data_IF_804642244776
#
_entry.id   IF_804642244776
#
_cell.length_a   1.000
_cell.length_b   1.000
_cell.length_c   1.000
_cell.angle_alpha   90.00
_cell.angle_beta   90.00
_cell.angle_gamma   90.00
#
_symmetry.space_group_name_H-M   'P 1'
#
loop_
_entity.id
_entity.type
_entity.pdbx_description
1 polymer ?
#
# COMPACT_ATOMS: atom_id res chain seq x y z
N UNK A 1 3.36 5.51 19.31
CA UNK A 1 2.74 5.84 20.60
C UNK A 1 4.92 5.51 20.97
N UNK A 2 5.43 5.27 20.36
CA UNK A 2 7.06 5.17 21.05
C UNK A 2 7.82 6.22 19.64
N UNK A 3 6.95 7.23 19.75
CA UNK A 3 7.46 8.58 18.47
C UNK A 3 8.48 8.45 17.18
N UNK A 4 7.81 6.73 16.46
CA UNK A 4 8.44 6.68 15.37
C UNK A 4 7.42 6.85 14.56
N UNK A 5 8.22 7.61 13.54
CA UNK A 5 7.53 8.34 12.19
C UNK A 5 6.86 7.07 11.26
N UNK A 6 6.03 7.36 10.32
CA UNK A 6 5.51 6.30 9.66
C UNK A 6 4.91 7.03 8.35
N UNK A 7 5.63 6.17 6.77
CA UNK A 7 4.94 6.82 5.82
C UNK A 7 3.88 5.78 5.20
N UNK A 8 3.08 6.79 4.87
CA UNK A 8 1.79 5.37 4.18
C UNK A 8 1.42 5.84 2.82
N UNK A 9 1.16 4.88 2.00
CA UNK A 9 0.82 5.45 0.51
C UNK A 9 -0.14 4.28 -0.05
N UNK A 10 -1.19 4.69 -0.34
CA UNK A 10 -1.85 3.81 -0.58
C UNK A 10 -2.19 3.84 -2.16
N UNK A 11 -2.08 2.69 -2.58
CA UNK A 11 -1.96 2.70 -4.48
C UNK A 11 -3.29 2.13 -5.15
N UNK A 12 -4.48 1.78 -4.22
CA UNK A 12 -5.75 1.86 -4.40
C UNK A 12 -6.72 2.73 -4.15
N UNK A 13 -6.54 3.10 -2.83
CA UNK A 13 -7.92 4.00 -2.38
C UNK A 13 -7.01 5.79 -2.67
N UNK A 14 -8.18 6.12 -3.80
CA UNK A 14 -8.19 7.14 -4.26
C UNK A 14 -8.86 8.11 -3.53
N UNK A 15 -10.21 8.89 -3.88
CA UNK A 15 -11.02 9.66 -3.35
C UNK A 15 -11.94 9.34 -2.53
N UNK A 16 -11.82 8.16 -1.59
CA UNK A 16 -12.54 7.94 -0.40
C UNK A 16 -11.82 8.63 0.76
N UNK A 17 -12.70 9.42 1.40
CA UNK A 17 -12.84 9.61 2.59
C UNK A 17 -12.53 8.19 3.79
N UNK A 18 -11.76 7.56 4.18
CA UNK A 18 -11.73 6.50 4.48
C UNK A 18 -11.43 7.16 6.22
N UNK A 19 -12.04 6.51 6.99
CA UNK A 19 -11.81 7.01 8.66
C UNK A 19 -10.17 6.89 9.03
N UNK A 20 -9.65 5.88 9.01
CA UNK A 20 -7.88 5.54 8.77
C UNK A 20 -7.15 7.12 8.52
N UNK A 21 -7.41 7.29 7.14
CA UNK A 21 -6.87 8.72 6.83
C UNK A 21 -7.40 9.92 7.45
N UNK A 22 -8.81 10.40 8.03
CA UNK A 22 -9.13 11.10 8.88
C UNK A 22 -8.42 11.37 10.54
N UNK A 23 -8.04 9.92 11.37
CA UNK A 23 -7.73 9.98 12.08
C UNK A 23 -5.51 10.30 11.43
N UNK A 24 -5.66 9.27 11.01
CA UNK A 24 -3.50 9.52 10.85
C UNK A 24 -3.59 11.33 10.40
N UNK A 25 -3.92 11.42 9.81
CA UNK A 25 -4.01 13.45 9.10
C UNK A 25 -3.64 14.17 10.43
N UNK A 26 -4.53 13.87 11.60
CA UNK A 26 -4.20 14.47 12.59
C UNK A 26 -3.04 14.44 13.42
N UNK A 27 -2.04 13.30 12.90
CA UNK A 27 -0.81 13.28 13.69
C UNK A 27 0.18 13.59 12.57
N UNK A 28 0.23 15.05 12.32
CA UNK A 28 1.16 14.97 10.82
C UNK A 28 2.66 14.85 11.41
N UNK A 29 3.05 15.18 12.65
CA UNK A 29 4.66 15.21 13.36
C UNK A 29 4.59 13.51 13.29
N UNK A 30 3.76 12.45 12.68
CA UNK A 30 4.22 11.32 13.41
C UNK A 30 3.55 10.15 12.15
N UNK A 31 2.62 10.93 11.50
CA UNK A 31 2.43 9.94 10.14
C UNK A 31 2.37 11.07 9.37
N UNK A 32 3.02 10.63 7.79
CA UNK A 32 2.52 11.05 6.01
C UNK A 32 2.08 10.11 5.84
N UNK A 33 0.38 10.24 4.97
CA UNK A 33 -0.25 9.31 4.66
C UNK A 33 -0.78 9.98 3.15
N UNK A 34 -0.21 9.23 1.88
CA UNK A 34 -0.35 9.93 0.32
C UNK A 34 -2.05 8.95 0.11
N UNK A 35 -2.72 9.10 -0.47
CA UNK A 35 -3.71 8.73 -1.40
C UNK A 35 -3.50 8.74 -3.12
N UNK A 36 -2.56 8.04 -3.34
CA UNK A 36 -2.50 8.10 -4.79
C UNK A 36 -3.01 7.76 -6.16
N UNK A 37 -3.81 6.29 -5.42
CA UNK A 37 -4.77 5.81 -6.64
C UNK A 37 -6.09 6.50 -7.19
N UNK A 38 -6.65 6.58 -7.83
CA UNK A 38 -7.80 7.02 -8.29
C UNK A 38 -9.26 6.24 -7.81
N UNK A 39 -9.57 4.93 -7.05
CA UNK A 39 -9.95 4.04 -6.94
C UNK A 39 -9.46 2.81 -8.21
N UNK A 40 -9.94 1.84 -7.85
CA UNK A 40 -9.71 0.75 -8.93
C UNK A 40 -10.89 0.67 -9.90
N UNK A 41 -10.25 0.25 -11.14
CA UNK A 41 -10.47 0.87 -12.15
C UNK A 41 -11.06 -0.66 -12.50
N UNK A 42 -12.12 -1.03 -11.94
CA UNK A 42 -12.40 -1.90 -12.62
C UNK A 42 -13.60 -1.35 -14.06
N UNK A 43 -13.60 0.08 -13.38
CA UNK A 43 -14.61 0.83 -14.14
C UNK A 43 -13.89 1.29 -15.36
N UNK A 44 -12.58 2.10 -15.05
CA UNK A 44 -11.52 2.18 -16.10
C UNK A 44 -10.83 1.99 -16.77
N UNK A 45 -11.28 1.83 -18.13
CA UNK A 45 -10.44 0.79 -19.06
C UNK A 45 -9.42 1.76 -20.04
N UNK A 46 -8.46 2.48 -19.00
CA UNK A 46 -7.27 2.96 -19.28
C UNK A 46 -5.91 2.39 -18.36
N UNK A 47 -5.34 1.52 -18.82
CA UNK A 47 -3.94 1.19 -18.64
C UNK A 47 -2.92 1.96 -18.33
N UNK A 48 -2.89 3.01 -18.96
CA UNK A 48 -1.79 3.95 -19.39
C UNK A 48 -1.45 5.02 -17.86
N UNK A 49 -3.17 5.06 -17.78
CA UNK A 49 -3.68 5.95 -16.40
C UNK A 49 -3.14 5.08 -15.49
N UNK A 50 -3.79 3.88 -15.39
CA UNK A 50 -3.52 3.06 -14.07
C UNK A 50 -1.92 2.76 -13.75
N UNK A 51 -1.55 2.51 -14.79
CA UNK A 51 0.39 2.68 -15.00
C UNK A 51 1.14 3.70 -13.83
N UNK A 52 0.66 5.08 -14.78
CA UNK A 52 1.34 6.58 -14.27
C UNK A 52 0.58 6.18 -12.90
N UNK A 53 -0.48 6.15 -12.15
CA UNK A 53 -0.87 6.11 -10.49
C UNK A 53 0.01 5.40 -9.96
N UNK A 54 -0.02 4.34 -10.36
CA UNK A 54 1.05 3.14 -9.84
C UNK A 54 2.73 3.68 -9.72
N UNK A 55 3.12 4.12 -11.09
CA UNK A 55 4.26 4.36 -10.92
C UNK A 55 4.63 5.51 -9.79
N UNK A 56 3.46 7.17 -9.92
CA UNK A 56 3.72 8.16 -8.80
C UNK A 56 4.12 7.28 -7.79
N UNK A 57 2.88 6.35 -6.86
CA UNK A 57 2.69 5.82 -6.05
C UNK A 57 4.02 5.46 -5.28
N UNK A 58 4.64 4.81 -6.56
CA UNK A 58 5.78 3.56 -5.73
C UNK A 58 7.02 4.91 -5.94
N UNK A 59 7.20 5.57 -6.76
CA UNK A 59 7.91 6.85 -6.74
C UNK A 59 7.72 7.39 -5.07
N UNK A 60 6.47 7.77 -4.31
CA UNK A 60 6.38 8.12 -3.23
C UNK A 60 6.68 7.56 -2.15
N UNK A 61 6.75 5.80 -2.21
CA UNK A 61 7.15 4.75 -1.89
C UNK A 61 9.30 5.01 -1.90
N UNK A 62 9.38 5.10 -2.64
CA UNK A 62 11.18 4.96 -2.87
C UNK A 62 11.55 6.24 -2.15
N UNK A 63 10.97 7.84 -1.94
CA UNK A 63 10.85 8.67 -1.79
C UNK A 63 11.19 8.73 0.15
N UNK A 64 10.24 7.68 0.40
CA UNK A 64 9.75 8.11 1.79
C UNK A 64 10.92 6.45 2.37
N UNK A 65 11.07 5.47 1.91
CA UNK A 65 12.29 4.57 2.29
C UNK A 65 13.42 5.13 1.85
N UNK A 66 14.28 6.61 1.30
CA UNK A 66 15.10 7.28 1.19
C UNK A 66 14.96 8.61 2.29
N UNK A 67 14.22 8.91 3.13
CA UNK A 67 14.04 10.02 4.31
C UNK A 67 14.33 8.91 5.77
N UNK A 68 15.74 9.45 5.84
CA UNK A 68 16.38 8.89 7.12
C UNK A 68 15.09 9.41 8.57
N UNK A 69 14.77 10.18 8.72
CA UNK A 69 13.42 10.33 9.83
C UNK A 69 12.54 9.52 9.71
N UNK A 70 12.08 8.53 8.48
CA UNK A 70 10.69 7.79 8.41
C UNK A 70 11.22 6.35 9.12
N UNK A 71 10.36 5.57 9.94
CA UNK A 71 11.04 4.36 10.53
C UNK A 71 10.46 3.21 9.76
N UNK A 72 9.01 3.60 9.48
CA UNK A 72 7.91 2.36 8.84
C UNK A 72 7.28 3.22 7.77
N UNK A 73 7.43 2.39 6.30
CA UNK A 73 6.86 2.88 5.12
C UNK A 73 5.53 1.37 5.05
N UNK A 74 4.61 1.90 4.88
CA UNK A 74 3.03 1.06 4.84
C UNK A 74 2.93 1.65 3.20
N UNK A 75 3.39 0.42 2.16
CA UNK A 75 2.91 0.30 0.54
C UNK A 75 1.42 -0.87 0.98
N UNK A 76 0.41 0.54 0.96
CA UNK A 76 -1.13 -0.31 0.74
C UNK A 76 -1.56 -0.87 -0.46
N UNK A 77 -1.54 -1.88 -0.53
CA UNK A 77 -2.03 -2.83 -2.03
C UNK A 77 -1.34 -2.66 -2.71
N UNK A 78 -0.06 -2.82 -2.66
CA UNK A 78 1.03 -2.16 -3.93
C UNK A 78 1.29 -3.95 -4.94
N UNK A 79 0.66 -5.17 -3.98
CA UNK A 79 0.74 -6.78 -4.56
C UNK A 79 -0.22 -6.44 -5.37
N UNK A 80 -1.38 -5.58 -5.49
CA UNK A 80 -2.53 -5.83 -7.20
C UNK A 80 -1.58 -5.16 -7.66
N UNK A 81 -1.20 -3.91 -7.74
CA UNK A 81 -0.31 -2.86 -8.82
C UNK A 81 0.98 -3.55 -9.16
N UNK A 82 1.80 -4.70 -8.39
CA UNK A 82 2.47 -5.88 -9.15
C UNK A 82 1.82 -6.77 -9.90
N UNK A 83 0.78 -7.24 -9.70
CA UNK A 83 -0.02 -8.29 -10.30
C UNK A 83 -0.80 -8.17 -11.24
N UNK A 84 -1.31 -6.75 -11.88
CA UNK A 84 -1.28 -6.42 -12.98
C UNK A 84 -0.21 -5.87 -13.92
N UNK A 85 0.65 -5.92 -13.75
CA UNK A 85 1.91 -5.41 -14.39
C UNK A 85 2.08 -3.85 -14.31
N UNK A 86 1.98 -2.93 -13.41
CA UNK A 86 1.73 -1.59 -13.45
C UNK A 86 3.10 -1.04 -12.77
N UNK A 87 3.85 -1.92 -12.38
CA UNK A 87 4.78 -1.74 -11.93
C UNK A 87 6.20 -2.99 -11.91
N UNK A 88 7.04 -2.81 -12.46
CA UNK A 88 8.13 -4.23 -12.45
C UNK A 88 8.43 -4.29 -11.27
N UNK A 89 8.43 -5.39 -11.04
CA UNK A 89 8.34 -6.37 -9.77
C UNK A 89 10.27 -6.65 -9.73
N UNK A 90 10.87 -6.68 -10.26
CA UNK A 90 12.34 -6.52 -10.48
C UNK A 90 12.59 -4.74 -9.68
N UNK A 91 12.06 -4.04 -10.01
CA UNK A 91 12.50 -2.55 -9.49
C UNK A 91 11.97 -2.39 -7.76
N UNK A 92 11.03 -3.30 -7.97
CA UNK A 92 10.44 -3.71 -6.31
C UNK A 92 11.32 -3.96 -5.61
N UNK A 93 12.02 -5.04 -6.26
CA UNK A 93 12.79 -6.38 -5.28
C UNK A 93 13.76 -5.09 -5.18
N UNK A 94 14.86 -4.84 -6.33
CA UNK A 94 15.70 -3.96 -6.16
C UNK A 94 15.83 -3.01 -5.05
N UNK A 95 14.69 -2.31 -5.02
CA UNK A 95 14.81 -0.78 -4.11
C UNK A 95 14.84 -2.07 -2.83
N UNK A 96 13.78 -2.92 -2.16
CA UNK A 96 13.51 -3.22 -0.69
C UNK A 96 15.13 -3.57 -0.36
N UNK A 97 16.02 -4.81 -1.29
CA UNK A 97 17.04 -5.12 -1.29
C UNK A 97 18.05 -3.98 -0.88
N UNK A 98 17.60 -2.78 -1.43
CA UNK A 98 18.89 -1.74 -0.98
C UNK A 98 18.27 -0.85 0.20
N UNK A 99 17.53 -0.81 0.48
CA UNK A 99 16.67 -0.27 1.56
C UNK A 99 17.69 -0.47 3.03
N UNK A 100 17.95 0.92 3.33
CA UNK A 100 18.52 0.64 4.93
C UNK A 100 17.84 -0.68 5.59
N UNK A 101 19.10 -0.68 6.60
CA UNK A 101 18.47 -2.05 7.97
C UNK A 101 17.77 -1.41 8.35
N UNK A 102 17.90 -0.55 9.11
CA UNK A 102 16.75 0.00 10.24
C UNK A 102 15.42 0.08 10.08
N UNK A 103 15.03 0.55 8.27
CA UNK A 103 13.90 0.69 7.92
C UNK A 103 13.05 -0.62 8.23
N UNK A 104 11.96 -0.46 8.61
CA UNK A 104 10.96 -1.53 8.11
C UNK A 104 9.92 -0.97 7.30
N UNK A 105 10.03 -2.06 6.24
CA UNK A 105 8.54 -2.00 5.29
C UNK A 105 7.65 -3.19 5.40
N UNK A 106 6.35 -2.57 4.94
CA UNK A 106 5.23 -3.90 4.76
C UNK A 106 4.90 -3.03 3.85
N UNK A 107 4.87 -3.96 2.91
CA UNK A 107 3.75 -4.32 1.34
C UNK A 107 2.83 -5.04 1.98
N UNK A 108 1.19 -4.62 1.19
CA UNK A 108 0.03 -5.43 1.53
C UNK A 108 -0.38 -5.75 0.19
N UNK A 109 -1.79 -6.16 0.08
CA UNK A 109 -2.40 -6.79 -1.31
C UNK A 109 -2.70 -8.26 -1.60
N UNK A 110 -3.25 -8.72 -2.49
CA UNK A 110 -3.46 -10.13 -2.53
C UNK A 110 -2.58 -10.48 -3.88
N UNK A 111 -2.21 -11.54 -3.42
CA UNK A 111 -1.38 -12.45 -4.89
C UNK A 111 -0.35 -11.52 -4.61
N UNK A 112 0.87 -11.54 -3.72
CA UNK A 112 2.12 -11.43 -3.59
C UNK A 112 3.25 -12.40 -4.72
N UNK A 113 3.99 -11.20 -5.83
CA UNK A 113 4.72 -12.34 -6.04
C UNK A 113 5.38 -12.92 -5.73
N UNK A 114 5.88 -14.06 -6.00
CA UNK A 114 7.11 -15.14 -5.43
C UNK A 114 8.54 -14.41 -5.24
N UNK A 115 8.72 -13.60 -6.18
CA UNK A 115 10.25 -13.19 -5.97
C UNK A 115 9.94 -11.64 -4.84
N UNK A 116 8.97 -11.15 -4.11
CA UNK A 116 8.75 -10.67 -3.42
C UNK A 116 8.59 -11.43 -2.19
N UNK A 117 7.94 -12.49 -1.61
CA UNK A 117 7.64 -13.66 -0.66
C UNK A 117 9.14 -13.49 -0.50
N UNK A 118 10.09 -14.51 -1.15
CA UNK A 118 11.66 -14.55 -1.49
C UNK A 118 12.39 -13.29 -0.69
N UNK A 119 12.26 -12.45 -0.58
CA UNK A 119 12.69 -11.13 -0.54
C UNK A 119 12.65 -10.69 1.32
N UNK A 120 10.88 -11.06 1.79
CA UNK A 120 10.15 -10.91 3.09
C UNK A 120 10.98 -11.71 3.98
N UNK A 121 11.20 -10.69 4.99
CA UNK A 121 11.62 -11.29 6.35
C UNK A 121 10.27 -12.14 7.11
N UNK A 122 8.81 -11.54 6.64
CA UNK A 122 8.00 -12.11 7.66
C UNK A 122 7.02 -11.92 6.31
N UNK A 123 6.13 -13.28 5.59
CA UNK A 123 5.05 -13.12 5.36
C UNK A 123 3.85 -14.00 6.29
N UNK A 124 3.14 -13.28 6.15
CA UNK A 124 1.48 -13.74 6.79
C UNK A 124 0.23 -13.98 5.39
N UNK A 125 -0.33 -15.09 5.09
CA UNK A 125 -1.21 -14.79 4.19
C UNK A 125 -2.59 -15.01 5.30
N UNK A 126 -3.88 -14.36 5.01
CA UNK A 126 -4.93 -13.64 5.56
C UNK A 126 -6.58 -14.66 4.51
N UNK A 127 -6.87 -15.63 5.28
CA UNK A 127 -7.79 -16.81 4.29
C UNK A 127 -9.04 -16.31 4.41
N UNK A 128 -9.98 -16.19 3.49
CA UNK A 128 -11.26 -15.42 3.58
C UNK A 128 -12.14 -17.13 4.01
N UNK A 129 -11.90 -17.32 5.23
CA UNK A 129 -12.89 -18.39 5.76
C UNK A 129 -14.60 -17.95 5.46
N UNK A 130 -14.79 -17.22 6.34
CA UNK A 130 -16.20 -16.26 5.95
C UNK A 130 -16.35 -15.38 5.95
N UNK A 131 -17.21 -14.40 5.57
CA UNK A 131 -17.57 -12.75 4.83
C UNK A 131 -18.87 -12.76 4.96
N UNK A 132 -19.41 -12.00 5.38
CA UNK A 132 -20.75 -11.55 5.76
C UNK A 132 -21.20 -11.07 3.91
N UNK A 133 -20.58 -10.75 3.21
CA UNK A 133 -21.29 -10.55 2.05
C UNK A 133 -21.80 -11.86 1.08
N UNK A 134 -21.10 -12.63 1.32
CA UNK A 134 -21.84 -13.95 0.56
C UNK A 134 -23.01 -14.15 0.97
N UNK A 135 -23.38 -13.84 2.24
CA UNK A 135 -24.80 -13.38 3.23
C UNK A 135 -25.77 -12.11 2.44
N UNK A 136 -25.13 -11.76 1.99
CA UNK A 136 -25.84 -10.54 1.46
C UNK A 136 -25.69 -9.02 2.02
N UNK A 137 -24.75 -9.10 3.35
CA UNK A 137 -24.50 -7.82 4.20
C UNK A 137 -23.85 -7.02 3.39
N UNK A 138 -23.86 -5.89 3.57
CA UNK A 138 -23.52 -4.71 2.21
C UNK A 138 -22.53 -3.90 3.79
N UNK A 139 -21.41 -3.63 2.57
CA UNK A 139 -20.63 -2.54 3.48
C UNK A 139 -20.82 -1.63 4.25
N UNK A 140 -20.36 -1.36 5.43
CA UNK A 140 -20.67 -0.69 6.56
C UNK A 140 -19.58 0.88 7.01
N UNK A 141 -20.01 1.91 6.89
CA UNK A 141 -19.76 2.84 6.98
C UNK A 141 -19.25 2.98 8.65
N UNK A 142 -17.80 2.82 8.81
CA UNK A 142 -16.76 3.06 10.37
C UNK A 142 -16.77 1.58 10.24
N UNK A 143 -16.80 0.31 9.53
CA UNK A 143 -16.32 -0.41 9.59
C UNK A 143 -15.37 -1.52 8.33
N UNK A 144 -15.90 -1.28 7.22
CA UNK A 144 -15.73 -1.40 6.07
C UNK A 144 -15.10 -0.30 4.75
N UNK A 145 -15.35 0.99 5.40
CA UNK A 145 -14.49 2.28 5.28
C UNK A 145 -15.20 3.61 5.95
#
# INVERSE_FOLDING_TARGET
>A
GHGMKVGVVQFIKGKWDTGERTVLERFPDLCEIKALGEGFTWETQDRARDIAFAEKAWAEVKRMMADPTIDFVLADEINIALRYDYIAVADVAAALQAKRPDLHICLTGRNAKDEIVALADLVTEMEMVKHPFRDGVKAQAGIEF
#
